data_IF_139964155557
#
_entry.id   IF_139964155557
#
_cell.length_a   1.000
_cell.length_b   1.000
_cell.length_c   1.000
_cell.angle_alpha   90.00
_cell.angle_beta   90.00
_cell.angle_gamma   90.00
#
_symmetry.space_group_name_H-M   'P 1'
#
loop_
_entity.id
_entity.type
_entity.pdbx_description
1 polymer ?
#
# COMPACT_ATOMS: atom_id res chain seq x y z
N UNK A 1 21.92 3.90 -1.12
CA UNK A 1 21.10 4.83 -1.84
C UNK A 1 20.14 5.86 -1.39
N UNK A 2 19.99 6.83 -2.08
CA UNK A 2 18.27 7.75 -1.83
C UNK A 2 17.53 7.12 -1.89
N UNK A 3 17.17 6.11 -2.82
CA UNK A 3 15.84 5.26 -3.51
C UNK A 3 15.35 4.37 -2.30
N UNK A 4 16.42 3.52 -1.66
CA UNK A 4 16.08 2.91 -0.23
C UNK A 4 15.71 3.77 0.79
N UNK A 5 16.02 4.88 1.14
CA UNK A 5 15.37 5.78 2.32
C UNK A 5 13.85 6.20 1.72
N UNK A 6 13.58 6.20 0.32
CA UNK A 6 11.89 6.49 0.28
C UNK A 6 11.40 5.28 -0.13
N UNK A 7 11.51 3.95 0.31
CA UNK A 7 10.89 3.13 0.49
C UNK A 7 10.86 2.75 1.68
N UNK A 8 11.84 3.15 2.42
CA UNK A 8 11.48 3.00 4.33
C UNK A 8 10.62 4.16 4.81
N UNK A 9 10.91 5.41 4.26
CA UNK A 9 10.02 6.66 4.55
C UNK A 9 8.54 6.12 4.19
N UNK A 10 8.00 5.67 2.99
CA UNK A 10 6.73 5.70 3.02
C UNK A 10 6.09 4.48 3.76
N UNK A 11 6.63 3.35 3.65
CA UNK A 11 6.61 2.34 5.27
C UNK A 11 6.26 2.75 5.87
N UNK A 12 7.19 3.35 6.77
CA UNK A 12 7.37 3.88 8.11
C UNK A 12 5.78 5.18 8.28
N UNK A 13 5.91 5.52 7.10
CA UNK A 13 4.27 6.57 7.20
C UNK A 13 2.85 5.57 7.15
N UNK A 14 3.34 4.27 6.64
CA UNK A 14 1.87 3.64 6.02
C UNK A 14 1.65 2.73 7.68
N UNK A 15 2.96 2.59 8.24
CA UNK A 15 3.01 1.93 9.79
C UNK A 15 2.32 2.59 10.51
N UNK A 16 2.55 4.03 10.76
CA UNK A 16 1.89 5.09 11.75
C UNK A 16 0.85 5.89 11.62
N UNK A 17 0.25 5.11 10.02
CA UNK A 17 -1.14 5.64 10.00
C UNK A 17 -2.08 5.28 10.73
N UNK A 18 -3.31 6.83 10.68
CA UNK A 18 -4.40 6.31 12.11
C UNK A 18 -5.24 5.78 11.54
N UNK A 19 -5.43 5.00 10.68
CA UNK A 19 -6.30 3.64 10.88
C UNK A 19 -5.65 2.86 9.73
N UNK A 20 -6.50 1.61 9.69
CA UNK A 20 -6.07 0.84 8.63
C UNK A 20 -5.93 0.45 6.85
N UNK A 21 -6.49 1.50 6.68
CA UNK A 21 -6.97 1.51 5.27
C UNK A 21 -6.17 2.75 4.76
N UNK A 22 -5.37 2.87 4.16
CA UNK A 22 -4.49 3.59 3.45
C UNK A 22 -4.73 3.63 1.99
N UNK A 23 -4.60 5.33 1.16
CA UNK A 23 -4.44 5.12 0.07
C UNK A 23 -3.15 5.80 -0.44
N UNK A 24 -2.31 4.73 -1.23
CA UNK A 24 -1.00 5.49 -1.48
C UNK A 24 -0.79 5.66 -2.94
N UNK A 25 -0.46 7.00 -3.04
CA UNK A 25 -0.18 7.93 -4.32
C UNK A 25 0.97 7.68 -4.81
N UNK A 26 1.06 7.47 -6.16
CA UNK A 26 2.79 7.49 -6.42
C UNK A 26 2.27 7.42 -8.06
N UNK A 27 3.91 8.00 -8.71
CA UNK A 27 3.72 8.28 -10.14
C UNK A 27 4.29 7.05 -10.46
N UNK A 28 4.72 6.28 -9.99
CA UNK A 28 5.55 4.86 -10.77
C UNK A 28 5.64 3.74 -9.10
N UNK A 29 4.49 2.91 -9.65
CA UNK A 29 3.89 1.83 -8.70
C UNK A 29 5.46 0.65 -8.43
N UNK A 30 6.12 0.14 -9.71
CA UNK A 30 7.03 -0.89 -9.79
C UNK A 30 8.39 -0.14 -8.72
N UNK A 31 9.05 0.43 -9.15
CA UNK A 31 10.11 1.05 -8.50
C UNK A 31 9.70 0.70 -6.60
N UNK A 32 8.54 1.55 -6.60
CA UNK A 32 7.96 1.34 -4.92
C UNK A 32 8.06 -0.06 -4.30
N UNK A 33 7.50 -0.70 -5.30
CA UNK A 33 7.80 -2.22 -4.68
C UNK A 33 8.62 -2.74 -4.48
N UNK A 34 9.47 -2.83 -5.77
CA UNK A 34 10.87 -2.92 -5.15
C UNK A 34 11.37 -2.25 -3.99
N UNK A 35 11.29 -0.95 -3.51
CA UNK A 35 11.90 -1.10 -2.78
C UNK A 35 10.77 -1.37 -1.20
N UNK A 36 9.73 -1.80 -1.22
CA UNK A 36 8.77 -2.22 -0.09
C UNK A 36 9.66 -3.77 -0.11
N UNK A 37 9.96 -4.42 -0.91
CA UNK A 37 10.30 -5.72 -0.92
C UNK A 37 12.13 -5.94 -0.26
N UNK A 38 12.80 -4.68 -0.81
CA UNK A 38 13.87 -4.55 0.12
C UNK A 38 13.78 -4.33 1.32
N UNK A 39 12.58 -3.75 1.84
CA UNK A 39 12.50 -3.50 3.44
C UNK A 39 11.61 -4.54 3.96
N UNK A 40 10.92 -5.24 3.24
CA UNK A 40 10.72 -6.80 3.83
C UNK A 40 11.89 -7.57 3.86
N UNK A 41 12.50 -7.88 3.43
CA UNK A 41 13.97 -8.59 3.54
C UNK A 41 14.31 -8.11 4.54
N UNK A 42 15.37 -7.11 4.47
CA UNK A 42 15.76 -6.67 5.51
C UNK A 42 15.03 -6.10 7.17
N UNK A 43 14.13 -5.73 7.11
CA UNK A 43 13.11 -6.02 8.28
C UNK A 43 12.43 -7.49 8.69
N UNK A 44 12.58 -8.18 7.99
CA UNK A 44 11.43 -9.09 8.38
C UNK A 44 10.01 -9.15 8.56
N UNK A 45 9.71 -7.71 7.97
CA UNK A 45 8.42 -7.21 8.49
C UNK A 45 7.58 -8.31 7.28
N UNK A 46 5.78 -8.52 7.54
CA UNK A 46 5.16 -9.61 6.88
C UNK A 46 4.51 -8.21 5.43
N UNK A 47 5.21 -8.44 4.65
CA UNK A 47 4.17 -7.47 3.32
C UNK A 47 4.02 -8.10 2.44
N UNK A 48 2.93 -8.14 1.61
CA UNK A 48 1.98 -8.78 1.13
C UNK A 48 1.82 -7.88 -0.75
N UNK A 49 1.62 -8.41 -1.71
CA UNK A 49 1.29 -7.78 -2.87
C UNK A 49 0.19 -8.66 -3.78
N UNK A 50 -1.21 -8.00 -3.54
CA UNK A 50 -1.87 -8.73 -4.93
C UNK A 50 -2.24 -7.57 -6.19
N UNK A 51 -1.80 -8.29 -6.74
CA UNK A 51 -2.27 -8.05 -8.54
C UNK A 51 -3.16 -8.87 -9.16
N UNK A 52 -3.84 -8.26 -10.22
CA UNK A 52 -4.59 -8.95 -10.86
C UNK A 52 -4.20 -9.97 -11.97
N UNK A 53 -4.50 -11.35 -11.66
CA UNK A 53 -4.31 -12.21 -12.48
C UNK A 53 -2.78 -13.05 -11.51
N UNK A 54 -2.24 -12.47 -11.26
CA UNK A 54 -1.05 -12.61 -10.30
C UNK A 54 -1.71 -13.31 -8.79
N UNK A 55 -2.46 -13.15 -8.13
CA UNK A 55 -3.13 -13.00 -6.60
C UNK A 55 -2.34 -12.38 -5.67
N UNK A 56 -2.14 -12.78 -4.22
CA UNK A 56 -1.60 -12.09 -3.71
C UNK A 56 -0.28 -12.89 -3.18
N UNK A 57 0.80 -12.16 -2.92
CA UNK A 57 2.48 -12.89 -3.14
C UNK A 57 2.85 -12.16 -1.89
N UNK A 58 3.64 -12.98 -1.40
CA UNK A 58 5.09 -12.19 -0.14
C UNK A 58 6.00 -11.37 -0.48
N UNK A 59 6.13 -10.75 -0.29
CA UNK A 59 7.47 -9.60 -1.03
C UNK A 59 8.76 -9.94 0.18
N UNK A 60 8.00 -10.26 1.51
CA UNK A 60 9.46 -10.68 2.31
C UNK A 60 10.13 -12.13 1.44
N UNK A 61 8.97 -13.11 1.09
CA UNK A 61 9.70 -14.37 0.93
C UNK A 61 8.96 -14.86 -0.80
N UNK A 62 10.08 -14.58 -1.26
CA UNK A 62 9.76 -14.50 -3.10
C UNK A 62 9.07 -16.27 -3.29
N UNK A 63 8.89 -17.15 -2.78
CA UNK A 63 8.58 -18.21 -3.00
C UNK A 63 7.24 -18.31 -2.36
N UNK A 64 6.67 -17.60 -1.63
CA UNK A 64 5.11 -17.77 -0.91
C UNK A 64 4.40 -17.19 -1.74
N UNK A 65 3.12 -17.66 -1.84
CA UNK A 65 1.75 -17.66 -2.83
C UNK A 65 0.87 -17.56 -1.50
N UNK A 66 -0.03 -16.79 -1.32
CA UNK A 66 -1.48 -17.56 -0.78
C UNK A 66 -2.52 -18.08 -1.66
N UNK A 67 -2.63 -18.69 -1.41
CA UNK A 67 -3.58 -19.72 -2.76
C UNK A 67 -5.19 -19.34 -2.56
N UNK A 68 -5.95 -19.59 -3.55
CA UNK A 68 -7.43 -18.94 -3.89
C UNK A 68 -7.69 -17.41 -3.25
N UNK A 69 -6.34 -16.51 -3.70
CA UNK A 69 -6.40 -15.06 -3.99
C UNK A 69 -6.25 -14.58 -5.16
N UNK A 70 -6.70 -15.02 -6.25
CA UNK A 70 -6.66 -14.36 -7.57
C UNK A 70 -7.07 -12.96 -7.64
N UNK A 71 -8.57 -13.54 -7.48
CA UNK A 71 -9.53 -12.39 -7.54
C UNK A 71 -9.37 -11.53 -5.96
N UNK A 72 -9.82 -10.08 -6.05
CA UNK A 72 -9.72 -9.26 -5.34
C UNK A 72 -10.25 -9.50 -4.13
N UNK A 73 -12.02 -9.67 -4.36
CA UNK A 73 -12.84 -10.37 -2.90
C UNK A 73 -12.47 -11.25 -2.32
N UNK A 74 -11.19 -12.41 -2.78
CA UNK A 74 -10.79 -13.55 -2.33
C UNK A 74 -9.65 -13.03 -1.22
N UNK A 75 -9.25 -12.55 -1.85
CA UNK A 75 -7.85 -11.13 -1.40
C UNK A 75 -8.14 -10.86 -0.31
N UNK A 76 -9.11 -10.10 -0.54
CA UNK A 76 -9.82 -9.35 1.01
C UNK A 76 -10.21 -9.72 2.11
N UNK A 77 -10.99 -11.47 1.51
CA UNK A 77 -11.56 -12.05 2.52
C UNK A 77 -10.61 -13.00 3.51
N UNK A 78 -9.29 -12.93 2.94
CA UNK A 78 -8.17 -13.78 3.64
C UNK A 78 -7.44 -12.34 4.25
N UNK A 79 -7.26 -11.34 3.92
CA UNK A 79 -6.72 -10.24 4.95
C UNK A 79 -7.36 -9.57 5.98
N UNK A 80 -9.10 -9.73 6.17
CA UNK A 80 -9.70 -9.85 6.81
C UNK A 80 -10.35 -10.71 7.95
N UNK A 81 -9.45 -12.26 7.41
CA UNK A 81 -9.45 -13.47 8.62
C UNK A 81 -8.09 -13.31 9.01
N UNK A 82 -7.32 -12.67 8.78
CA UNK A 82 -5.95 -12.55 9.24
C UNK A 82 -5.89 -12.24 10.24
N UNK A 83 -4.98 -13.15 11.48
CA UNK A 83 -5.03 -12.51 12.67
C UNK A 83 -3.34 -12.12 13.16
N UNK A 84 -2.34 -12.11 12.24
CA UNK A 84 -1.29 -11.70 12.73
C UNK A 84 -0.70 -10.29 11.79
N UNK A 85 -0.28 -9.46 12.34
CA UNK A 85 0.50 -8.16 11.88
C UNK A 85 0.87 -8.11 9.95
N UNK A 86 0.20 -7.67 9.59
CA UNK A 86 0.40 -7.63 7.91
C UNK A 86 0.65 -6.61 7.33
N UNK A 87 1.11 -5.59 5.99
CA UNK A 87 0.93 -4.84 4.82
C UNK A 87 0.65 -5.20 4.24
N UNK A 88 -0.45 -5.27 3.65
CA UNK A 88 -1.14 -5.75 1.92
C UNK A 88 -1.39 -4.52 0.84
N UNK A 89 -0.59 -4.58 0.33
CA UNK A 89 -0.94 -3.83 -1.06
C UNK A 89 -1.52 -4.06 -1.92
N UNK A 90 -2.55 -3.36 -2.12
CA UNK A 90 -3.30 -4.17 -3.01
C UNK A 90 -3.20 -2.66 -4.46
N UNK A 91 -2.47 -3.69 -5.75
CA UNK A 91 -2.36 -2.73 -7.33
C UNK A 91 -3.80 -2.64 -7.78
N UNK A 92 -4.82 -1.31 -7.43
CA UNK A 92 -6.02 -1.88 -7.61
C UNK A 92 -6.45 -1.35 -8.81
N UNK A 93 -7.65 -2.28 -9.61
CA UNK A 93 -7.67 -1.91 -11.11
C UNK A 93 -8.47 -0.68 -11.33
N UNK A 94 -8.17 -0.54 -12.33
CA UNK A 94 -9.19 0.68 -12.71
C UNK A 94 -10.33 0.57 -12.57
N UNK A 95 -11.39 1.96 -11.84
CA UNK A 95 -12.68 2.19 -12.29
C UNK A 95 -12.89 2.04 -10.78
N UNK A 96 -14.07 1.31 -10.41
CA UNK A 96 -15.36 1.47 -8.93
C UNK A 96 -14.81 -0.07 -8.52
N UNK A 97 -15.08 -0.55 -7.76
CA UNK A 97 -14.52 -2.20 -7.16
C UNK A 97 -16.19 -2.60 -7.65
N UNK A 98 -16.58 -3.42 -7.37
CA UNK A 98 -18.07 -4.16 -6.92
C UNK A 98 -18.54 -3.79 -6.00
N UNK A 99 -19.50 -3.82 -5.79
CA UNK A 99 -20.51 -3.63 -4.49
C UNK A 99 -19.81 -4.51 -3.18
N UNK A 100 -19.55 -5.78 -3.53
CA UNK A 100 -18.95 -7.03 -2.54
C UNK A 100 -17.81 -6.08 -2.38
N UNK A 101 -16.97 -6.16 -3.17
CA UNK A 101 -15.81 -5.60 -3.07
C UNK A 101 -15.40 -4.41 -1.99
N UNK A 102 -16.34 -3.34 -2.41
CA UNK A 102 -15.91 -1.91 -1.84
C UNK A 102 -17.19 -2.38 -0.42
N UNK A 103 -17.37 -3.43 -0.12
CA UNK A 103 -18.35 -3.57 1.37
C UNK A 103 -17.37 -4.34 2.17
N UNK A 104 -16.21 -5.03 1.44
CA UNK A 104 -15.51 -5.93 2.57
C UNK A 104 -14.24 -5.06 2.79
N UNK A 105 -13.98 -3.81 1.79
CA UNK A 105 -13.25 -2.56 1.83
C UNK A 105 -13.64 -1.54 2.95
N UNK A 106 -14.82 -1.62 3.35
CA UNK A 106 -15.43 -0.34 3.89
C UNK A 106 -15.20 -1.71 5.60
N UNK A 107 -15.81 -2.92 5.65
CA UNK A 107 -15.41 -3.24 6.75
C UNK A 107 -13.66 -3.71 7.42
N UNK A 108 -12.73 -3.44 6.36
CA UNK A 108 -11.64 -3.45 6.46
C UNK A 108 -10.77 -2.11 7.57
N UNK A 109 -11.78 -0.95 6.59
CA UNK A 109 -11.41 0.19 7.22
C UNK A 109 -11.92 0.62 8.64
N UNK A 110 -13.05 -0.09 9.00
CA UNK A 110 -13.57 -0.14 10.05
C UNK A 110 -13.54 -0.95 11.06
N UNK A 111 -12.59 -1.55 10.87
CA UNK A 111 -12.29 -3.06 11.53
C UNK A 111 -11.14 -2.81 12.38
N UNK A 112 -11.69 -2.57 14.19
CA UNK A 112 -11.10 -2.47 15.16
C UNK A 112 -10.20 -3.81 15.51
N UNK A 113 -9.02 -3.87 15.34
CA UNK A 113 -8.08 -4.88 15.55
C UNK A 113 -7.03 -4.77 16.84
N UNK A 114 -6.81 -5.57 17.64
CA UNK A 114 -5.78 -5.59 18.56
C UNK A 114 -3.95 -5.59 17.86
N UNK A 115 -4.17 -5.99 16.72
CA UNK A 115 -3.21 -6.45 15.33
C UNK A 115 -3.32 -5.16 14.43
N UNK A 116 -1.81 -4.82 14.05
CA UNK A 116 -1.34 -3.65 13.43
C UNK A 116 -2.05 -4.09 12.07
N UNK A 117 -2.65 -4.01 11.14
CA UNK A 117 -3.34 -4.55 9.81
C UNK A 117 -2.84 -3.37 9.14
N UNK A 118 -2.51 -3.28 8.02
CA UNK A 118 -2.60 -2.13 7.32
C UNK A 118 -3.22 -2.36 5.84
N UNK A 119 -4.05 -2.23 4.93
CA UNK A 119 -4.41 -2.22 3.80
C UNK A 119 -4.33 -0.87 2.99
N UNK A 120 -3.24 -1.47 1.45
CA UNK A 120 -2.88 -0.32 1.20
C UNK A 120 -3.24 -0.40 -0.44
N UNK A 121 -4.17 0.61 -0.85
CA UNK A 121 -4.67 0.80 -1.87
C UNK A 121 -3.86 1.41 -2.65
N UNK A 122 -3.32 0.90 -3.86
CA UNK A 122 -2.14 1.59 -4.65
C UNK A 122 -2.89 1.74 -6.13
N UNK A 123 -3.49 3.57 -6.39
CA UNK A 123 -3.54 3.77 -8.31
C UNK A 123 -5.62 3.65 -8.01
N UNK A 124 -5.76 3.52 -6.57
CA UNK A 124 -7.11 3.80 -6.31
C UNK A 124 -7.57 4.80 -7.00
N UNK A 125 -9.04 4.91 -7.69
CA UNK A 125 -9.73 5.70 -8.66
C UNK A 125 -10.27 7.24 -7.67
N UNK A 126 -10.45 8.38 -8.46
CA UNK A 126 -10.88 9.55 -6.98
C UNK A 126 -12.23 8.68 -6.72
N UNK A 127 -12.95 8.16 -7.75
CA UNK A 127 -14.29 7.97 -6.91
C UNK A 127 -14.05 7.01 -5.67
N UNK A 128 -13.44 6.11 -5.42
CA UNK A 128 -13.10 5.33 -4.66
C UNK A 128 -12.67 6.12 -2.97
N UNK A 129 -11.99 7.03 -3.45
CA UNK A 129 -11.00 7.60 -2.16
C UNK A 129 -11.99 8.64 -1.79
N UNK A 130 -12.91 9.18 -2.43
CA UNK A 130 -14.37 9.75 -1.84
C UNK A 130 -15.23 9.28 -1.20
N UNK A 131 -15.59 7.75 -1.75
CA UNK A 131 -16.25 6.99 -0.74
C UNK A 131 -15.80 6.60 0.66
N UNK A 132 -14.51 6.55 0.28
CA UNK A 132 -13.62 6.66 1.90
C UNK A 132 -13.15 7.53 2.78
N UNK A 133 -13.97 8.70 2.14
CA UNK A 133 -12.76 10.17 2.67
C UNK A 133 -12.65 10.03 4.49
N UNK A 134 -13.33 10.33 4.92
CA UNK A 134 -13.33 10.42 6.48
C UNK A 134 -12.13 8.58 6.88
N UNK A 135 -12.30 7.93 6.40
CA UNK A 135 -11.99 6.66 6.69
C UNK A 135 -10.50 6.07 5.86
N UNK A 136 -10.24 6.93 5.27
CA UNK A 136 -8.81 6.47 4.89
C UNK A 136 -7.65 7.31 4.58
N UNK A 137 -6.27 7.05 5.26
CA UNK A 137 -5.08 7.91 5.44
C UNK A 137 -4.71 7.80 3.91
N UNK A 138 -4.45 8.82 3.72
CA UNK A 138 -3.88 9.34 2.37
C UNK A 138 -2.12 9.83 2.24
N UNK A 139 -1.39 8.80 1.84
CA UNK A 139 0.41 8.30 1.86
C UNK A 139 0.67 8.96 0.32
N UNK A 140 1.44 10.04 0.24
CA UNK A 140 1.77 10.76 -1.05
C UNK A 140 3.10 9.42 -1.17
N UNK A 141 3.74 8.49 -2.35
CA UNK A 141 4.83 8.46 -2.49
C UNK A 141 5.59 9.01 -2.96
N UNK A 142 4.99 9.99 -3.60
CA UNK A 142 6.11 11.14 -4.40
C UNK A 142 6.74 12.33 -3.35
N UNK A 143 6.38 12.22 -2.43
CA UNK A 143 6.77 13.57 -1.01
C UNK A 143 7.95 13.32 -1.27
N UNK A 144 9.06 12.51 -1.11
CA UNK A 144 10.48 12.58 -0.88
C UNK A 144 11.25 12.63 -1.94
N UNK A 145 10.82 12.39 -3.44
CA UNK A 145 11.52 13.18 -4.27
C UNK A 145 10.88 14.94 -4.84
N UNK A 146 9.76 15.04 -4.34
CA UNK A 146 9.42 16.30 -4.88
C UNK A 146 10.06 17.21 -3.16
N UNK A 147 10.53 16.62 -2.48
CA UNK A 147 11.19 17.40 -0.97
C UNK A 147 12.85 17.41 -2.13
N UNK A 148 12.86 16.16 -2.85
CA UNK A 148 14.81 16.40 -3.16
C UNK A 148 14.62 17.23 -4.98
N UNK A 149 13.40 17.76 -5.24
CA UNK A 149 13.47 18.18 -6.38
C UNK A 149 14.47 19.03 -6.12
N UNK A 150 14.73 20.12 -7.67
CA UNK A 150 16.18 21.10 -7.39
C UNK A 150 14.99 22.38 -7.30
N UNK A 151 15.92 23.14 -6.25
CA UNK A 151 15.79 24.36 -5.54
C UNK A 151 16.88 25.29 -5.77
N UNK A 152 16.22 26.42 -5.68
CA UNK A 152 16.93 27.88 -5.87
C UNK A 152 17.85 27.98 -4.89
N UNK A 153 18.90 28.19 -5.19
CA UNK A 153 20.22 28.01 -4.25
C UNK A 153 21.32 29.30 -4.62
N UNK A 154 21.65 30.48 -4.02
CA UNK A 154 21.68 31.09 -4.37
C UNK A 154 21.40 32.11 -5.46
N UNK A 155 20.57 31.78 -5.82
CA UNK A 155 19.46 32.61 -7.22
C UNK A 155 19.80 31.64 -8.30
N UNK A 156 20.07 30.12 -7.98
CA UNK A 156 20.34 29.01 -9.07
C UNK A 156 19.55 27.56 -8.73
N UNK A 157 19.19 27.30 -9.63
CA UNK A 157 18.47 25.67 -9.92
C UNK A 157 19.60 24.95 -9.06
N UNK A 158 19.22 24.20 -7.86
CA UNK A 158 19.80 22.91 -7.70
C UNK A 158 19.46 21.59 -8.12
N UNK A 159 20.39 20.71 -8.88
CA UNK A 159 19.79 19.90 -9.73
C UNK A 159 20.12 18.54 -9.01
#
# INVERSE_FOLDING_TARGET
PADSHVGTDVFDRILSASGPLVALQTGDTNPLIEQFRLVARRTGQAVYLWRHAEGLVSLRDAQMRVPGCTRLGDALRYISQSLHFGVYLLDMPPGPPSATDGALLRQLSRAQTGHVRRVVLIGASPSLLATFEDDIVRVDADWHARSAAPRLRDGRWIV
#
